data_IF_263772378443
#
_entry.id   IF_263772378443
#
_cell.length_a   1.000
_cell.length_b   1.000
_cell.length_c   1.000
_cell.angle_alpha   90.00
_cell.angle_beta   90.00
_cell.angle_gamma   90.00
#
_symmetry.space_group_name_H-M   'P 1'
#
loop_
_entity.id
_entity.type
_entity.pdbx_description
1 polymer ?
#
# COMPACT_ATOMS: atom_id res chain seq x y z
N UNK A 1 11.63 -13.34 -14.88
CA UNK A 1 10.71 -14.68 -15.12
C UNK A 1 11.34 -15.51 -16.32
N UNK A 2 12.16 -16.67 -16.30
CA UNK A 2 12.38 -17.04 -17.38
C UNK A 2 10.98 -17.47 -18.44
N UNK A 3 11.27 -17.18 -19.53
CA UNK A 3 10.15 -17.56 -20.64
C UNK A 3 9.91 -18.95 -21.07
N UNK A 4 8.95 -19.78 -20.73
CA UNK A 4 8.71 -21.13 -21.43
C UNK A 4 8.51 -21.12 -22.91
N UNK A 5 9.26 -22.23 -23.43
CA UNK A 5 9.30 -22.38 -24.66
C UNK A 5 7.97 -22.61 -25.37
N UNK A 6 7.84 -22.44 -26.43
CA UNK A 6 5.98 -22.81 -27.05
C UNK A 6 5.97 -24.23 -27.14
N UNK A 7 6.95 -24.99 -27.08
CA UNK A 7 6.69 -26.79 -27.22
C UNK A 7 7.28 -26.91 -25.83
N UNK A 8 7.38 -26.22 -24.70
CA UNK A 8 7.62 -26.89 -23.49
C UNK A 8 5.97 -26.88 -22.60
N UNK A 9 5.64 -25.52 -23.06
CA UNK A 9 4.06 -24.97 -22.84
C UNK A 9 3.07 -25.89 -23.34
N UNK A 10 3.66 -26.86 -24.44
CA UNK A 10 2.32 -26.97 -25.22
C UNK A 10 2.46 -28.64 -24.75
N UNK A 11 3.19 -29.21 -23.91
CA UNK A 11 3.65 -30.85 -23.17
C UNK A 11 3.49 -30.28 -21.86
N UNK A 12 3.53 -29.54 -21.60
CA UNK A 12 3.01 -29.16 -20.02
C UNK A 12 1.38 -29.18 -19.88
N UNK A 13 0.92 -28.74 -20.76
CA UNK A 13 -1.20 -28.23 -20.82
C UNK A 13 -1.19 -29.76 -20.98
N UNK A 14 -0.68 -30.57 -22.17
CA UNK A 14 -0.70 -32.23 -22.34
C UNK A 14 -0.99 -33.36 -21.25
N UNK A 15 0.14 -32.77 -20.55
CA UNK A 15 -0.43 -33.94 -19.39
C UNK A 15 -1.02 -34.54 -18.70
N UNK A 16 -1.06 -35.84 -18.39
CA UNK A 16 -2.31 -36.31 -17.76
C UNK A 16 -3.17 -35.71 -16.32
N UNK A 17 -3.64 -35.76 -16.27
CA UNK A 17 -4.63 -34.68 -14.99
C UNK A 17 -3.84 -35.15 -13.83
N UNK A 18 -3.76 -36.45 -13.15
CA UNK A 18 -2.89 -37.00 -12.18
C UNK A 18 -1.88 -36.09 -11.83
N UNK A 19 -0.74 -36.15 -12.98
CA UNK A 19 0.51 -35.51 -12.88
C UNK A 19 0.38 -34.14 -13.05
N UNK A 20 -0.76 -33.54 -14.13
CA UNK A 20 -0.46 -31.85 -13.75
C UNK A 20 -1.15 -31.91 -12.76
N UNK A 21 -1.99 -32.12 -11.92
CA UNK A 21 -2.12 -31.55 -10.21
C UNK A 21 -1.18 -32.06 -9.31
N UNK A 22 -0.10 -32.91 -9.39
CA UNK A 22 0.46 -33.08 -8.47
C UNK A 22 1.77 -32.09 -8.83
N UNK A 23 2.31 -31.82 -10.40
CA UNK A 23 3.31 -30.68 -10.53
C UNK A 23 2.57 -29.23 -10.16
N UNK A 24 0.98 -29.16 -10.28
CA UNK A 24 0.68 -28.09 -9.81
C UNK A 24 0.77 -27.90 -8.28
N UNK A 25 0.38 -28.90 -7.41
CA UNK A 25 0.48 -28.41 -6.01
C UNK A 25 1.57 -28.41 -5.34
N UNK A 26 2.92 -28.90 -5.90
CA UNK A 26 4.42 -28.98 -5.88
C UNK A 26 4.95 -27.50 -6.95
N UNK A 27 4.36 -26.91 -7.19
CA UNK A 27 4.62 -24.97 -7.84
C UNK A 27 4.22 -24.38 -7.59
N UNK A 28 3.25 -24.34 -6.51
CA UNK A 28 1.91 -23.53 -5.11
C UNK A 28 3.32 -23.59 -4.39
N UNK A 29 3.23 -25.09 -3.83
CA UNK A 29 3.69 -25.07 -2.29
C UNK A 29 5.26 -24.04 -2.73
N UNK A 30 6.26 -23.46 -4.03
CA UNK A 30 6.90 -23.30 -3.82
C UNK A 30 7.16 -21.82 -4.08
N UNK A 31 5.97 -20.88 -4.13
CA UNK A 31 6.03 -19.76 -3.94
C UNK A 31 4.61 -19.52 -2.73
N UNK A 32 5.11 -18.91 -1.82
CA UNK A 32 4.14 -18.44 -0.44
C UNK A 32 3.27 -17.71 -0.99
N UNK A 33 4.28 -16.69 -1.88
CA UNK A 33 2.54 -15.66 -2.15
C UNK A 33 1.32 -16.19 -3.37
N UNK A 34 2.34 -17.03 -4.27
CA UNK A 34 0.77 -17.77 -5.39
C UNK A 34 0.25 -18.33 -4.12
N UNK A 35 0.64 -19.10 -2.77
CA UNK A 35 -0.35 -19.90 -2.17
C UNK A 35 -1.57 -19.14 -1.38
N UNK A 36 -0.83 -17.81 -0.56
CA UNK A 36 -1.99 -17.27 0.07
C UNK A 36 -2.61 -16.22 -0.94
N UNK A 37 -2.22 -16.18 -2.26
CA UNK A 37 -3.64 -15.78 -3.68
C UNK A 37 -4.59 -16.72 -3.67
N UNK A 38 -3.79 -17.95 -3.56
CA UNK A 38 -4.73 -19.26 -4.12
C UNK A 38 -5.90 -19.50 -2.47
N UNK A 39 -5.16 -19.55 -1.54
CA UNK A 39 -5.97 -19.75 -0.34
C UNK A 39 -6.64 -18.62 -0.18
N UNK A 40 -6.77 -17.47 -0.41
CA UNK A 40 -7.60 -16.25 -0.26
C UNK A 40 -8.98 -15.95 -1.74
N UNK A 41 -8.35 -16.35 -2.73
CA UNK A 41 -9.46 -16.48 -3.58
C UNK A 41 -10.34 -17.93 -4.08
N UNK A 42 -9.94 -19.11 -3.60
CA UNK A 42 -10.13 -19.93 -2.88
C UNK A 42 -11.07 -21.01 -1.81
N UNK A 43 -10.62 -20.54 -0.58
CA UNK A 43 -11.03 -20.84 0.58
C UNK A 43 -11.25 -19.25 1.35
N UNK A 44 -11.21 -18.38 1.10
CA UNK A 44 -11.20 -17.32 1.56
C UNK A 44 -13.26 -16.70 1.55
N UNK A 45 -13.91 -16.48 2.01
CA UNK A 45 -15.61 -16.56 1.53
C UNK A 45 -15.45 -14.53 1.19
N UNK A 46 -16.80 -14.55 0.69
CA UNK A 46 -16.78 -12.75 0.13
C UNK A 46 -16.92 -11.61 0.93
N UNK A 47 -16.87 -12.32 2.49
CA UNK A 47 -16.38 -10.71 3.45
C UNK A 47 -14.65 -10.73 3.72
N UNK A 48 -13.90 -12.14 3.47
CA UNK A 48 -13.17 -12.18 3.70
C UNK A 48 -12.22 -10.54 2.84
N UNK A 49 -12.32 -9.90 2.21
CA UNK A 49 -11.29 -8.60 1.97
C UNK A 49 -11.77 -7.84 2.67
N UNK A 50 -12.64 -7.64 3.02
CA UNK A 50 -12.92 -6.26 4.06
C UNK A 50 -12.92 -6.84 5.79
N UNK A 51 -12.87 -7.79 6.45
CA UNK A 51 -11.94 -8.17 7.37
C UNK A 51 -10.89 -8.43 7.31
N UNK A 52 -9.62 -8.61 6.04
CA UNK A 52 -8.35 -8.43 6.48
C UNK A 52 -8.16 -6.74 6.07
N UNK A 53 -9.11 -5.83 5.62
CA UNK A 53 -8.71 -4.90 5.41
C UNK A 53 -9.14 -3.80 7.01
N UNK A 54 -10.11 -4.62 7.32
CA UNK A 54 -10.32 -3.81 9.18
C UNK A 54 -9.02 -4.62 10.16
N UNK A 55 -8.44 -5.50 9.80
CA UNK A 55 -7.59 -5.91 10.81
C UNK A 55 -6.32 -4.74 10.29
N UNK A 56 -6.26 -4.82 9.14
CA UNK A 56 -4.91 -3.44 8.87
C UNK A 56 -5.31 -2.00 9.13
N UNK A 57 -6.41 -1.66 9.41
CA UNK A 57 -6.61 -0.33 9.65
C UNK A 57 -6.23 -0.13 11.38
N UNK A 58 -7.32 -1.38 11.81
CA UNK A 58 -6.59 -1.61 13.55
C UNK A 58 -5.03 -1.37 13.64
N UNK A 59 -4.01 -1.88 13.14
CA UNK A 59 -2.40 -2.32 12.76
C UNK A 59 -2.17 -1.20 12.88
N UNK A 60 -2.87 -0.70 11.87
CA UNK A 60 -2.44 1.42 11.12
C UNK A 60 -2.68 2.16 12.33
N UNK A 61 -3.34 2.18 12.66
CA UNK A 61 -3.94 3.44 14.37
C UNK A 61 -3.08 3.25 15.28
N UNK A 62 -2.86 2.33 15.80
CA UNK A 62 -2.08 1.69 17.30
C UNK A 62 -0.78 2.37 16.98
N UNK A 63 0.20 1.93 16.54
CA UNK A 63 1.60 2.22 15.87
C UNK A 63 1.93 3.73 16.08
N UNK A 64 1.62 4.53 15.24
CA UNK A 64 1.56 5.78 15.09
C UNK A 64 1.29 6.58 16.10
N UNK A 65 0.64 6.47 17.16
CA UNK A 65 0.11 7.35 18.51
C UNK A 65 1.44 6.61 19.61
N UNK A 66 1.95 5.63 19.15
CA UNK A 66 3.37 5.66 20.22
C UNK A 66 3.98 6.69 20.26
N UNK A 67 4.74 6.25 21.63
CA UNK A 67 5.57 7.10 21.53
C UNK A 67 7.20 7.31 20.57
N UNK A 68 7.73 7.88 19.67
CA UNK A 68 8.56 7.40 19.24
C UNK A 68 9.96 8.47 19.64
N UNK A 69 11.31 7.55 19.72
CA UNK A 69 12.39 8.51 20.75
C UNK A 69 12.78 9.96 19.11
N UNK A 70 12.96 9.00 18.24
CA UNK A 70 13.70 9.36 16.93
C UNK A 70 12.84 9.48 15.81
N UNK A 71 12.65 10.66 15.12
CA UNK A 71 12.09 10.43 13.51
C UNK A 71 12.47 8.97 12.88
N UNK A 72 13.57 8.88 13.35
CA UNK A 72 13.58 7.69 12.24
C UNK A 72 13.34 6.15 12.75
N UNK A 73 13.09 6.31 14.25
CA UNK A 73 11.79 4.90 14.74
C UNK A 73 10.44 5.31 13.87
N UNK A 74 10.39 6.16 14.20
CA UNK A 74 8.88 6.18 13.13
C UNK A 74 8.98 5.80 11.77
N UNK A 75 10.10 6.24 11.46
CA UNK A 75 10.18 6.27 9.47
C UNK A 75 9.88 4.71 9.48
N UNK A 76 10.91 3.83 10.35
CA UNK A 76 11.12 2.03 10.43
C UNK A 76 9.62 1.76 10.18
N UNK A 77 9.06 2.06 11.22
CA UNK A 77 7.63 1.47 11.72
C UNK A 77 6.61 1.81 10.41
N UNK A 78 6.85 3.33 9.86
CA UNK A 78 5.75 3.24 8.46
C UNK A 78 6.41 2.59 7.63
N UNK A 79 7.49 1.82 7.08
CA UNK A 79 8.53 1.37 6.34
C UNK A 79 7.38 -0.31 6.25
N UNK A 80 7.77 -0.98 7.64
CA UNK A 80 6.73 -2.07 8.19
C UNK A 80 5.74 -1.87 7.79
N UNK A 81 4.73 -1.18 7.89
CA UNK A 81 2.92 -1.06 7.91
C UNK A 81 2.65 -0.80 6.46
N UNK A 82 3.90 -0.07 5.64
CA UNK A 82 3.51 0.25 3.70
C UNK A 82 3.71 -1.26 3.63
N UNK A 83 5.00 -2.03 3.86
CA UNK A 83 5.02 -3.43 3.62
C UNK A 83 4.11 -3.95 3.50
N UNK A 84 3.29 -4.35 5.03
CA UNK A 84 2.36 -4.73 5.20
C UNK A 84 1.17 -4.71 4.08
N UNK A 85 0.67 -3.33 3.86
CA UNK A 85 -0.28 -2.69 3.08
C UNK A 85 -0.29 -3.20 1.32
N UNK A 86 0.90 -3.24 0.82
CA UNK A 86 1.35 -3.78 -0.40
C UNK A 86 1.50 -5.37 -0.38
N UNK A 87 1.57 -5.82 1.02
CA UNK A 87 1.55 -7.32 0.84
C UNK A 87 0.20 -7.56 0.43
N UNK A 88 -0.94 -6.49 1.54
CA UNK A 88 -2.18 -7.31 1.92
C UNK A 88 -2.57 -7.16 -0.23
N UNK A 89 -2.23 -6.04 -0.52
CA UNK A 89 -2.73 -5.80 -2.08
C UNK A 89 -2.63 -6.78 -2.65
N UNK A 90 -1.10 -7.28 -2.46
CA UNK A 90 -0.57 -7.96 -3.90
C UNK A 90 -1.38 -9.73 -3.22
N UNK A 91 -1.83 -9.99 -2.04
CA UNK A 91 -2.71 -11.26 -1.85
C UNK A 91 -3.97 -10.79 -2.48
N UNK A 92 -4.61 -10.09 -2.01
CA UNK A 92 -5.98 -9.66 -2.82
C UNK A 92 -6.36 -9.31 -3.81
N UNK A 93 -5.51 -8.35 -4.45
CA UNK A 93 -5.86 -7.59 -5.70
C UNK A 93 -6.56 -6.15 -4.85
N UNK A 94 -6.87 -5.89 -3.79
CA UNK A 94 -7.23 -4.69 -3.75
C UNK A 94 -6.27 -3.60 -3.36
N UNK A 95 -6.74 -3.01 -4.64
CA UNK A 95 -5.89 -1.55 -5.05
C UNK A 95 -6.48 -0.37 -4.72
N UNK A 96 -7.74 -0.29 -4.06
CA UNK A 96 -8.90 0.44 -3.67
C UNK A 96 -8.03 0.89 -2.14
N UNK A 97 -8.10 -0.63 -1.58
CA UNK A 97 -7.87 -0.43 0.25
C UNK A 97 -5.79 -0.52 0.46
N UNK A 98 -5.08 -0.65 -1.04
CA UNK A 98 -4.06 -0.07 -0.93
C UNK A 98 -3.57 0.96 -0.75
N UNK A 99 -4.58 2.03 -1.46
CA UNK A 99 -4.92 3.61 -1.17
C UNK A 99 -5.42 3.94 -0.73
N UNK A 100 -6.70 3.44 0.18
CA UNK A 100 -7.42 4.00 1.31
C UNK A 100 -6.51 4.07 2.13
N UNK A 101 -6.12 2.89 2.95
CA UNK A 101 -4.99 2.35 4.05
C UNK A 101 -3.59 2.99 4.27
N UNK A 102 -2.82 3.49 3.04
CA UNK A 102 -1.71 4.38 3.04
C UNK A 102 -2.25 5.81 3.43
N UNK A 103 -3.04 6.11 2.63
CA UNK A 103 -3.72 7.62 2.96
C UNK A 103 -3.86 7.82 4.46
N UNK A 104 -4.70 6.77 4.97
CA UNK A 104 -4.77 7.02 6.76
C UNK A 104 -3.51 6.95 7.37
N UNK A 105 -2.41 6.08 6.65
CA UNK A 105 -1.31 5.80 7.93
C UNK A 105 -0.80 6.90 7.35
N UNK A 106 -0.33 7.93 6.29
CA UNK A 106 0.41 9.14 6.36
C UNK A 106 -0.71 9.74 7.13
N UNK A 107 -1.91 10.03 7.03
CA UNK A 107 -3.00 11.39 7.71
C UNK A 107 -2.41 10.89 9.59
N UNK A 108 -2.47 10.26 9.91
CA UNK A 108 -2.12 9.57 11.24
C UNK A 108 -0.80 10.48 11.48
N UNK A 109 0.49 9.94 10.98
CA UNK A 109 1.43 10.57 11.17
C UNK A 109 1.32 12.48 11.23
N UNK A 110 0.93 12.66 10.66
CA UNK A 110 0.69 14.10 10.73
C UNK A 110 -0.47 14.43 11.48
N UNK A 111 -1.24 14.03 12.35
CA UNK A 111 -2.04 14.09 13.48
C UNK A 111 -1.56 13.71 14.65
N UNK A 112 -0.55 12.50 14.68
CA UNK A 112 -0.51 12.42 15.98
C UNK A 112 0.84 12.37 16.03
N UNK A 113 1.93 12.74 15.33
CA UNK A 113 3.49 13.26 15.42
C UNK A 113 3.78 14.55 14.62
N UNK A 114 3.19 15.84 15.28
CA UNK A 114 3.38 16.68 14.55
C UNK A 114 4.34 17.53 14.91
N UNK A 115 5.24 17.17 16.19
CA UNK A 115 6.95 17.57 16.59
C UNK A 115 7.59 16.73 15.40
N UNK A 116 7.32 15.71 14.88
CA UNK A 116 8.46 15.03 13.91
C UNK A 116 8.33 15.83 12.90
N UNK A 117 7.04 16.36 12.29
CA UNK A 117 7.00 16.80 10.45
C UNK A 117 7.25 18.59 11.31
N UNK A 118 7.02 19.12 12.21
CA UNK A 118 7.54 20.60 11.93
C UNK A 118 8.49 21.45 12.00
N UNK A 119 9.09 20.43 11.52
CA UNK A 119 10.89 21.24 10.75
C UNK A 119 11.15 20.20 9.77
N UNK A 120 12.14 20.72 8.72
CA UNK A 120 12.67 20.32 8.06
C UNK A 120 14.31 20.35 8.32
N UNK A 121 15.15 19.15 8.82
CA UNK A 121 16.78 19.37 9.47
C UNK A 121 16.85 17.48 8.67
N UNK A 122 18.43 17.92 8.86
CA UNK A 122 19.04 16.11 8.49
C UNK A 122 18.65 15.39 9.03
N UNK A 123 18.08 15.55 9.98
CA UNK A 123 16.96 14.38 11.00
C UNK A 123 15.70 13.99 10.82
N UNK A 124 15.10 15.10 10.31
CA UNK A 124 13.78 14.55 10.17
C UNK A 124 13.36 14.26 8.20
N UNK A 125 14.29 14.90 7.84
CA UNK A 125 14.71 14.69 6.12
C UNK A 125 13.91 13.49 5.62
N UNK A 126 14.67 12.28 6.27
CA UNK A 126 14.22 10.81 5.37
C UNK A 126 12.84 10.92 5.89
N UNK A 127 12.21 11.19 6.93
CA UNK A 127 10.84 10.64 7.38
C UNK A 127 9.98 11.72 6.34
N UNK A 128 10.33 13.04 6.02
CA UNK A 128 9.71 13.93 5.40
C UNK A 128 9.65 13.69 3.96
N UNK A 129 10.46 13.38 3.54
CA UNK A 129 10.97 13.24 2.15
C UNK A 129 10.58 11.38 1.56
N UNK A 130 10.07 10.23 2.75
CA UNK A 130 9.41 9.01 2.64
C UNK A 130 7.80 9.56 2.71
N UNK A 131 7.45 10.46 3.43
CA UNK A 131 5.92 10.97 3.10
C UNK A 131 5.86 12.02 2.14
N UNK A 132 6.39 12.52 1.56
CA UNK A 132 5.97 12.97 0.69
C UNK A 132 6.30 12.32 -0.62
N UNK A 133 7.37 11.36 -1.27
CA UNK A 133 7.02 10.08 -2.00
C UNK A 133 6.32 9.23 -1.98
N UNK A 134 5.92 8.92 -0.74
CA UNK A 134 4.68 7.95 -0.83
C UNK A 134 3.49 8.71 -1.25
N UNK A 135 3.38 9.86 -0.34
CA UNK A 135 1.95 10.83 -1.17
C UNK A 135 1.91 10.57 -2.77
N UNK A 136 2.69 10.84 -3.17
CA UNK A 136 3.16 10.72 -4.73
C UNK A 136 2.88 9.77 -5.54
N UNK A 137 3.06 8.25 -5.01
CA UNK A 137 3.03 7.50 -5.36
C UNK A 137 1.49 6.97 -4.84
N UNK A 138 1.36 7.18 -4.26
CA UNK A 138 -0.48 6.45 -3.58
C UNK A 138 -1.51 7.81 -4.51
N UNK A 139 -1.34 9.21 -4.64
CA UNK A 139 -1.98 9.76 -5.56
C UNK A 139 -1.92 9.02 -7.35
N UNK A 140 -0.52 8.92 -7.59
CA UNK A 140 -0.42 8.28 -9.14
C UNK A 140 -1.30 6.97 -8.90
N UNK A 141 -1.53 6.08 -7.99
CA UNK A 141 -2.11 5.25 -7.61
C UNK A 141 -3.92 5.15 -7.99
N UNK A 142 -4.24 6.25 -7.09
CA UNK A 142 -5.47 6.64 -6.89
C UNK A 142 -6.33 6.97 -8.03
N UNK A 143 -5.31 7.83 -9.05
CA UNK A 143 -5.73 8.50 -10.42
C UNK A 143 -5.94 7.13 -11.45
N UNK A 144 -5.83 5.86 -11.12
CA UNK A 144 -5.42 4.57 -12.34
C UNK A 144 -6.91 4.40 -11.47
N UNK A 145 -7.32 3.90 -10.24
CA UNK A 145 -8.67 3.53 -9.86
C UNK A 145 -9.92 3.99 -10.80
N UNK A 146 -11.24 3.21 -10.74
CA UNK A 146 -12.00 3.47 -11.46
C UNK A 146 -12.74 4.98 -10.53
N UNK A 147 -13.50 5.40 -11.27
CA UNK A 147 -13.60 6.80 -10.71
C UNK A 147 -15.01 6.86 -9.71
N UNK A 148 -15.84 6.05 -9.50
CA UNK A 148 -16.00 5.58 -8.30
C UNK A 148 -15.78 5.73 -6.94
N UNK A 149 -14.65 5.00 -7.35
CA UNK A 149 -13.78 5.15 -6.05
C UNK A 149 -13.32 6.59 -5.65
N UNK A 150 -12.98 7.71 -6.67
CA UNK A 150 -12.61 8.81 -6.46
C UNK A 150 -13.09 9.42 -4.94
N UNK A 151 -14.35 9.35 -5.23
CA UNK A 151 -15.34 10.06 -4.21
C UNK A 151 -14.83 10.16 -2.82
N UNK A 152 -15.37 8.40 -2.86
CA UNK A 152 -14.72 8.07 -1.32
C UNK A 152 -13.39 8.17 -0.88
N UNK A 153 -12.29 8.20 -1.75
CA UNK A 153 -10.61 8.62 -1.27
C UNK A 153 -10.59 10.09 -1.39
N UNK A 154 -11.78 11.09 -1.90
CA UNK A 154 -10.98 12.45 -1.80
C UNK A 154 -10.83 13.65 -0.70
N UNK A 155 -12.18 12.88 0.78
CA UNK A 155 -11.81 13.32 1.65
C UNK A 155 -10.29 13.06 2.66
N UNK A 156 -9.72 12.30 2.14
CA UNK A 156 -8.48 10.96 2.77
C UNK A 156 -7.74 12.15 2.18
N UNK A 157 -7.50 11.75 0.67
CA UNK A 157 -6.26 12.61 -0.10
C UNK A 157 -6.26 13.89 0.49
N UNK A 158 -7.20 14.64 -0.01
CA UNK A 158 -7.83 16.46 0.06
C UNK A 158 -7.12 16.43 1.82
N UNK A 159 -7.51 15.85 2.90
CA UNK A 159 -6.59 16.08 4.48
C UNK A 159 -5.13 16.00 4.09
N UNK A 160 -4.73 14.61 3.24
CA UNK A 160 -3.39 14.57 3.17
C UNK A 160 -2.39 16.00 2.74
N UNK A 161 -3.20 15.93 1.54
CA UNK A 161 -2.69 17.17 1.09
C UNK A 161 -2.56 18.02 1.45
N UNK A 162 -3.46 18.44 2.47
CA UNK A 162 -3.99 19.82 3.56
C UNK A 162 -2.35 19.55 4.39
N UNK A 163 -2.28 18.41 4.82
CA UNK A 163 -1.60 18.02 6.40
C UNK A 163 0.05 18.60 5.55
N UNK A 164 0.04 17.71 4.68
CA UNK A 164 1.50 17.71 3.61
C UNK A 164 2.26 18.88 3.19
N UNK A 165 1.44 19.83 2.75
CA UNK A 165 1.54 21.43 2.40
C UNK A 165 1.49 22.28 3.87
N UNK A 166 0.89 22.03 4.53
CA UNK A 166 0.87 23.15 6.33
C UNK A 166 1.94 22.70 6.91
N UNK A 167 2.65 21.74 6.62
CA UNK A 167 4.00 20.95 7.22
C UNK A 167 5.71 21.20 6.44
N UNK A 168 6.35 20.69 7.23
CA UNK A 168 8.10 20.69 6.82
C UNK A 168 7.89 19.87 5.64
N UNK A 169 7.55 19.26 5.02
CA UNK A 169 7.64 18.52 3.71
C UNK A 169 6.96 19.45 2.69
N UNK A 170 6.24 19.98 2.56
CA UNK A 170 5.61 21.49 1.72
C UNK A 170 6.60 21.86 0.75
N UNK A 171 8.05 22.17 0.75
CA UNK A 171 9.01 22.17 -0.35
C UNK A 171 9.28 20.70 -1.04
N UNK A 172 9.34 19.45 -0.44
CA UNK A 172 9.61 18.06 -1.19
C UNK A 172 8.05 17.92 -1.94
N UNK A 173 7.29 18.22 -1.37
CA UNK A 173 5.82 18.00 -2.55
C UNK A 173 6.06 18.75 -3.24
N UNK A 174 6.22 20.00 -3.35
CA UNK A 174 6.69 20.73 -4.59
C UNK A 174 7.65 20.01 -5.55
N UNK A 175 8.90 19.69 -5.24
CA UNK A 175 9.56 19.36 -6.15
C UNK A 175 9.22 18.33 -6.80
N UNK A 176 8.52 17.52 -6.42
CA UNK A 176 7.57 16.02 -6.91
C UNK A 176 6.17 16.60 -7.34
N UNK A 177 5.72 18.13 -7.60
CA UNK A 177 4.98 18.04 -8.20
C UNK A 177 3.67 17.91 -8.03
N UNK A 178 3.46 17.61 -6.30
CA UNK A 178 2.34 17.15 -6.38
C UNK A 178 1.28 18.23 -5.94
N UNK A 179 0.33 18.25 -6.41
CA UNK A 179 -1.19 19.11 -6.33
C UNK A 179 -1.55 19.43 -4.62
N UNK A 180 -1.94 20.90 -4.64
CA UNK A 180 -3.15 21.16 -3.38
C UNK A 180 -3.93 20.96 -3.16
N UNK A 181 -4.93 20.07 -3.83
CA UNK A 181 -5.94 19.69 -4.04
C UNK A 181 -6.11 18.24 -4.90
N UNK A 182 -7.01 17.38 -4.92
CA UNK A 182 -6.98 16.11 -5.41
C UNK A 182 -8.30 15.78 -5.78
N UNK A 183 -9.07 15.47 -7.02
CA UNK A 183 -10.46 15.50 -7.49
C UNK A 183 -10.78 16.76 -7.67
N UNK A 184 -10.09 17.72 -8.43
CA UNK A 184 -10.86 18.53 -8.77
C UNK A 184 -11.96 18.32 -9.99
N UNK A 185 -12.43 17.70 -10.11
CA UNK A 185 -13.57 17.08 -11.04
C UNK A 185 -14.43 18.28 -11.43
N UNK A 186 -14.23 18.95 -12.56
CA UNK A 186 -14.74 20.47 -13.15
C UNK A 186 -15.36 19.15 -14.16
#
# INVERSE_FOLDING_TARGET
MPTLSPTLRKALLNLPQKEKDQLLVRLVCQDKVLTEQLQFRLLEGDEALEERRSRLRERIDDPVRGYHQTPNDLLLILRQLQSQIGYHSKITADQFGEVELTVRLLNNVFRHQPAAVARLSGTTQPLLSHLARRADTTLRLADKLDPDYHLELADGVNELLTHLWSSAAAPLARDLGLPRQWGSFR
#
